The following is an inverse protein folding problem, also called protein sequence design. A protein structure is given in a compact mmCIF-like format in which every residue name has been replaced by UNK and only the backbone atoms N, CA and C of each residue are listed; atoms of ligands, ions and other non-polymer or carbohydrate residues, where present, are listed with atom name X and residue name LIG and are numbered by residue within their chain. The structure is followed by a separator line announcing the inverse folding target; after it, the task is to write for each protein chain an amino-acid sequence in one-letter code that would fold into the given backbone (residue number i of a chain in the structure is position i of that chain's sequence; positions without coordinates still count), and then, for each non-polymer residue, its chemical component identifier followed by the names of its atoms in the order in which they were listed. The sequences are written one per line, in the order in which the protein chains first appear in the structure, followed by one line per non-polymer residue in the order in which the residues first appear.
data_IF_415398037757
#
_entry.id   IF_415398037757
#
_cell.length_a   1.000
_cell.length_b   1.000
_cell.length_c   1.000
_cell.angle_alpha   90.00
_cell.angle_beta   90.00
_cell.angle_gamma   90.00
#
_symmetry.space_group_name_H-M   'P 1'
#
loop_
_entity.id
_entity.type
_entity.pdbx_description
1 polymer ?
#
# COMPACT_ATOMS: atom_id res chain seq x y z
N UNK A 1 -21.44 23.80 -10.23
CA UNK A 1 -20.76 22.08 -9.93
C UNK A 1 -19.87 21.84 -10.96
N UNK A 2 -18.68 22.64 -10.66
CA UNK A 2 -17.81 22.33 -11.80
C UNK A 2 -17.21 21.16 -11.13
N UNK A 3 -17.37 20.06 -11.50
CA UNK A 3 -16.17 18.52 -11.94
C UNK A 3 -14.91 19.22 -11.68
N UNK A 4 -14.24 19.63 -11.25
CA UNK A 4 -12.88 19.02 -11.42
C UNK A 4 -12.44 17.89 -11.48
N UNK A 5 -12.57 17.28 -13.40
CA UNK A 5 -12.01 15.83 -13.33
C UNK A 5 -10.67 15.96 -12.47
N UNK A 6 -10.21 15.20 -11.58
CA UNK A 6 -8.67 14.53 -11.43
C UNK A 6 -8.77 13.88 -12.52
N UNK A 7 -7.56 13.63 -12.97
CA UNK A 7 -7.33 11.94 -13.54
C UNK A 7 -6.70 10.98 -12.24
N UNK A 8 -6.72 9.87 -12.63
CA UNK A 8 -5.90 9.03 -12.13
C UNK A 8 -4.74 8.90 -12.28
N UNK A 9 -3.54 9.31 -11.31
CA UNK A 9 -2.10 9.22 -11.17
C UNK A 9 -1.63 8.00 -11.71
N UNK A 10 -2.45 7.15 -12.42
CA UNK A 10 -1.61 5.52 -13.51
C UNK A 10 -2.31 5.65 -14.74
N UNK A 11 -3.00 5.83 -14.92
CA UNK A 11 -3.81 5.46 -16.25
C UNK A 11 -4.54 6.82 -16.70
N UNK A 12 -4.51 7.96 -15.94
CA UNK A 12 -4.66 8.80 -16.32
C UNK A 12 -6.19 9.15 -17.10
N UNK A 13 -7.04 7.92 -16.52
CA UNK A 13 -8.70 8.21 -16.71
C UNK A 13 -9.48 8.95 -15.73
N UNK A 14 -10.67 9.47 -16.12
CA UNK A 14 -11.48 10.58 -15.04
C UNK A 14 -11.77 9.47 -13.63
N UNK A 15 -11.33 10.48 -12.30
CA UNK A 15 -12.07 9.64 -11.24
C UNK A 15 -13.26 10.07 -10.85
N UNK A 16 -14.33 9.35 -10.42
CA UNK A 16 -15.44 9.49 -10.20
C UNK A 16 -15.37 10.72 -8.72
N UNK A 17 -13.81 10.44 -7.48
CA UNK A 17 -14.41 11.01 -6.44
C UNK A 17 -12.38 11.52 -6.37
N UNK A 18 -12.25 13.04 -6.73
CA UNK A 18 -11.11 13.18 -7.12
C UNK A 18 -9.86 13.30 -6.20
N UNK A 19 -10.41 13.17 -5.11
CA UNK A 19 -9.61 13.29 -3.77
C UNK A 19 -9.00 11.70 -3.85
N UNK A 20 -8.96 11.07 -4.27
CA UNK A 20 -8.44 9.86 -4.54
C UNK A 20 -7.56 9.46 -4.99
N UNK A 21 -7.40 9.97 -6.21
CA UNK A 21 -5.84 10.11 -6.52
C UNK A 21 -5.55 8.86 -7.65
N UNK A 22 -6.14 7.26 -7.25
CA UNK A 22 -6.09 6.28 -8.15
C UNK A 22 -7.43 5.63 -7.96
N UNK A 23 -7.73 5.44 -9.34
CA UNK A 23 -9.03 5.00 -9.45
C UNK A 23 -9.10 3.72 -8.82
N UNK A 24 -10.10 3.30 -8.58
CA UNK A 24 -10.77 1.36 -8.35
C UNK A 24 -9.71 0.49 -9.22
N UNK A 25 -10.00 0.33 -10.71
CA UNK A 25 -9.15 -0.57 -11.15
C UNK A 25 -7.80 -0.73 -10.68
N UNK A 26 -7.06 0.44 -10.64
CA UNK A 26 -5.52 0.89 -10.46
C UNK A 26 -5.01 0.41 -9.37
N UNK A 27 -6.08 0.70 -8.19
CA UNK A 27 -5.56 -0.28 -6.75
C UNK A 27 -6.06 -0.65 -6.53
N UNK A 28 -7.17 -1.27 -7.39
CA UNK A 28 -7.03 -3.21 -7.20
C UNK A 28 -6.45 -3.88 -7.95
N UNK A 29 -5.43 -3.92 -9.19
CA UNK A 29 -4.38 -4.08 -9.52
C UNK A 29 -2.87 -4.09 -8.82
N UNK A 30 -2.82 -3.25 -8.06
CA UNK A 30 -1.65 -2.96 -7.18
C UNK A 30 -1.59 -3.78 -5.57
N UNK A 31 -3.12 -3.54 -5.23
CA UNK A 31 -3.26 -4.47 -4.13
C UNK A 31 -3.09 -6.33 -4.28
N UNK A 32 -3.39 -6.49 -5.18
CA UNK A 32 -3.44 -7.51 -6.06
C UNK A 32 -1.87 -8.18 -5.91
N UNK A 33 -1.61 -9.13 -5.00
CA UNK A 33 -0.16 -9.27 -4.63
C UNK A 33 0.08 -10.76 -3.94
N UNK A 34 1.24 -11.49 -4.07
CA UNK A 34 0.76 -12.67 -3.96
C UNK A 34 1.06 -13.06 -2.57
N UNK A 35 0.78 -13.86 -1.44
CA UNK A 35 0.88 -14.64 -0.37
C UNK A 35 2.39 -13.89 -0.19
N UNK A 36 2.45 -13.03 1.28
CA UNK A 36 3.37 -12.42 1.81
C UNK A 36 3.89 -12.69 3.23
N UNK A 37 4.58 -13.47 3.43
CA UNK A 37 5.35 -13.68 4.86
C UNK A 37 4.93 -12.41 5.93
N UNK A 38 4.25 -12.45 6.97
CA UNK A 38 3.53 -11.37 7.94
C UNK A 38 4.83 -10.36 8.68
N UNK A 39 5.70 -11.49 8.96
CA UNK A 39 6.63 -10.38 9.61
C UNK A 39 8.00 -9.74 8.43
N UNK A 40 8.59 -10.51 7.38
CA UNK A 40 9.53 -9.67 6.80
C UNK A 40 8.84 -9.32 5.24
N UNK A 41 7.52 -9.39 4.75
CA UNK A 41 7.15 -8.98 3.94
C UNK A 41 7.41 -9.61 2.26
N UNK A 42 7.88 -10.57 2.51
CA UNK A 42 8.94 -11.35 1.56
C UNK A 42 7.83 -12.04 0.96
N UNK A 43 7.56 -12.39 -0.78
CA UNK A 43 6.58 -13.52 -1.00
C UNK A 43 6.90 -15.09 0.15
N UNK A 44 5.68 -15.54 0.07
CA UNK A 44 5.53 -17.00 1.06
C UNK A 44 4.26 -17.62 0.63
N UNK A 45 4.69 -18.89 0.86
CA UNK A 45 3.35 -19.86 0.62
C UNK A 45 2.37 -19.62 1.59
N UNK A 46 2.10 -18.79 2.75
CA UNK A 46 0.88 -18.87 2.76
C UNK A 46 0.74 -16.87 3.83
N UNK A 47 -0.07 -16.02 4.01
CA UNK A 47 0.03 -15.14 4.64
C UNK A 47 -0.20 -14.92 6.24
N UNK A 48 -0.40 -16.22 6.80
CA UNK A 48 -0.48 -16.30 7.92
C UNK A 48 0.46 -16.88 8.93
N UNK A 49 1.66 -17.47 8.30
CA UNK A 49 2.77 -17.97 9.36
C UNK A 49 4.29 -17.47 8.84
N UNK A 50 4.82 -17.19 9.41
CA UNK A 50 6.74 -16.39 9.37
C UNK A 50 7.06 -17.48 8.52
N UNK A 51 8.21 -16.69 7.39
CA UNK A 51 8.83 -17.73 6.99
C UNK A 51 9.79 -18.49 7.27
N UNK A 52 10.38 -19.47 7.03
CA UNK A 52 11.75 -19.82 7.55
C UNK A 52 12.51 -19.39 7.65
N UNK A 53 13.18 -18.24 6.87
CA UNK A 53 14.06 -17.33 7.90
C UNK A 53 13.60 -16.21 8.77
N UNK A 54 12.06 -16.14 8.94
CA UNK A 54 11.79 -15.23 10.15
C UNK A 54 11.38 -15.91 11.10
N UNK A 55 11.61 -17.42 11.03
CA UNK A 55 11.42 -18.35 12.35
C UNK A 55 12.57 -18.33 13.08
N UNK A 56 13.96 -18.44 12.47
CA UNK A 56 15.19 -18.53 12.74
C UNK A 56 15.49 -17.26 13.17
N UNK A 57 15.41 -16.13 12.43
CA UNK A 57 16.02 -14.53 12.76
C UNK A 57 14.80 -13.65 12.76
N UNK A 58 13.87 -13.41 13.39
CA UNK A 58 12.96 -12.94 13.60
C UNK A 58 13.23 -11.05 13.24
N UNK A 59 12.66 -10.33 12.32
CA UNK A 59 12.39 -8.91 12.66
C UNK A 59 11.63 -8.62 13.62
N UNK A 60 12.66 -7.24 14.18
CA UNK A 60 12.60 -6.01 15.61
C UNK A 60 10.93 -5.90 15.62
N UNK A 61 10.37 -6.27 14.54
CA UNK A 61 8.66 -6.26 14.91
C UNK A 61 7.68 -7.54 14.15
N UNK A 62 6.58 -7.31 14.85
CA UNK A 62 5.81 -8.18 14.72
C UNK A 62 4.80 -8.65 13.44
N UNK A 63 4.76 -7.68 13.28
CA UNK A 63 4.30 -7.45 11.11
C UNK A 63 3.99 -6.28 10.54
N UNK A 64 4.85 -6.47 9.56
CA UNK A 64 4.49 -5.74 8.10
C UNK A 64 3.32 -6.16 7.18
N UNK A 65 2.98 -4.63 6.77
CA UNK A 65 1.76 -4.57 5.58
C UNK A 65 2.24 -3.60 5.03
N UNK A 66 2.63 -4.09 3.80
CA UNK A 66 2.58 -3.51 2.22
C UNK A 66 1.72 -3.46 1.56
N UNK A 67 1.88 -2.40 0.55
CA UNK A 67 0.60 -2.76 -0.71
C UNK A 67 0.70 -3.62 -1.71
N UNK A 68 2.16 -3.36 -2.05
CA UNK A 68 2.62 -4.42 -3.16
C UNK A 68 4.25 -4.45 -3.24
N UNK A 69 4.94 -4.97 -3.52
CA UNK A 69 6.33 -5.11 -4.25
C UNK A 69 6.99 -3.69 -4.26
N UNK A 70 7.76 -2.98 -4.25
CA UNK A 70 8.81 -1.75 -4.26
C UNK A 70 9.06 -1.66 -5.75
N UNK A 71 8.16 -1.63 -6.85
CA UNK A 71 8.30 -1.67 -8.29
C UNK A 71 7.51 -0.90 -8.96
N UNK A 72 7.82 -0.89 -10.15
CA UNK A 72 7.06 0.34 -11.18
C UNK A 72 5.17 -0.40 -11.15
N UNK A 73 4.58 0.51 -11.22
CA UNK A 73 4.06 1.66 -10.70
C UNK A 73 4.64 2.30 -9.75
N UNK A 74 4.31 1.50 -8.94
CA UNK A 74 4.27 2.02 -7.40
C UNK A 74 5.89 3.29 -7.05
N UNK A 75 6.68 2.17 -7.16
CA UNK A 75 8.11 3.03 -7.06
C UNK A 75 8.19 4.29 -7.47
N UNK A 76 7.30 4.81 -8.33
CA UNK A 76 7.77 5.78 -9.25
C UNK A 76 6.66 6.96 -8.48
N UNK A 77 5.73 6.66 -7.79
CA UNK A 77 5.13 7.49 -7.16
C UNK A 77 5.61 7.71 -6.13
N UNK A 78 6.40 6.78 -5.43
CA UNK A 78 6.88 6.66 -4.19
C UNK A 78 8.00 7.86 -3.92
N UNK A 79 8.76 7.58 -5.18
CA UNK A 79 10.13 8.17 -5.57
C UNK A 79 9.28 10.04 -5.68
N UNK A 80 7.94 10.11 -6.40
CA UNK A 80 7.78 11.55 -7.01
C UNK A 80 7.54 12.57 -5.33
N UNK A 81 6.88 11.61 -4.68
CA UNK A 81 6.54 12.14 -3.16
C UNK A 81 7.75 12.43 -2.54
N UNK A 82 8.50 10.95 -2.21
CA UNK A 82 9.75 11.77 -1.20
C UNK A 82 10.72 12.53 -1.83
N UNK A 83 11.31 12.55 -2.63
CA UNK A 83 12.24 13.22 -3.52
C UNK A 83 11.57 14.46 -4.95
N UNK A 84 10.96 14.96 -4.73
CA UNK A 84 10.09 15.57 -5.99
C UNK A 84 9.44 16.45 -5.46
N UNK A 85 9.02 16.52 -4.06
CA UNK A 85 7.90 17.82 -3.54
C UNK A 85 6.83 17.48 -4.35
N UNK A 86 6.37 16.20 -4.65
CA UNK A 86 4.38 15.84 -4.52
C UNK A 86 3.52 15.92 -3.53
N UNK A 87 3.62 16.99 -1.99
CA UNK A 87 2.95 15.88 -1.34
C UNK A 87 1.61 16.09 -1.86
N UNK A 88 0.72 16.31 -2.66
CA UNK A 88 -0.09 15.21 -3.70
C UNK A 88 -0.77 13.75 -3.31
N UNK A 89 0.14 13.27 -3.96
CA UNK A 89 0.25 11.81 -3.62
C UNK A 89 0.25 11.35 -2.58
N UNK A 90 0.73 12.39 -0.95
CA UNK A 90 0.52 11.59 0.09
C UNK A 90 -0.94 10.75 0.52
N UNK A 91 -2.25 11.42 0.41
CA UNK A 91 -2.86 11.23 0.51
C UNK A 91 -3.62 9.49 -0.39
N UNK A 92 -3.36 9.98 -1.90
CA UNK A 92 -3.32 8.90 -2.33
C UNK A 92 -2.75 7.49 -2.11
N UNK A 93 -1.65 7.70 -1.87
CA UNK A 93 -0.88 6.41 -1.21
C UNK A 93 -1.14 5.71 0.05
N UNK A 94 -1.88 7.10 0.85
CA UNK A 94 -2.19 6.29 2.30
C UNK A 94 -3.34 5.81 2.26
N UNK A 95 -4.32 6.22 1.22
CA UNK A 95 -5.80 5.56 0.73
C UNK A 95 -4.87 4.09 0.53
N UNK A 96 -4.09 3.55 -0.56
CA UNK A 96 -3.90 2.03 -0.62
C UNK A 96 -3.12 1.47 0.61
N UNK A 97 -2.36 2.23 1.72
CA UNK A 97 -2.41 1.56 2.76
C UNK A 97 -3.55 0.95 3.43
N UNK A 98 -3.99 2.22 3.28
CA UNK A 98 -5.77 2.18 4.23
C UNK A 98 -6.72 0.80 3.61
N UNK A 99 -6.64 0.45 2.74
CA UNK A 99 -7.34 -0.06 2.16
C UNK A 99 -6.84 -1.47 1.86
N UNK A 100 -5.59 -1.84 2.22
CA UNK A 100 -4.49 -3.30 2.61
C UNK A 100 -4.71 -3.36 3.95
N UNK A 101 -4.50 -2.44 5.12
CA UNK A 101 -4.79 -2.75 6.55
C UNK A 101 -6.91 -2.98 6.37
N UNK A 102 -7.51 -2.49 5.67
CA UNK A 102 -9.10 -3.37 5.96
C UNK A 102 -9.10 -4.56 5.45
N UNK A 103 -7.85 -4.97 4.65
CA UNK A 103 -7.99 -6.13 3.87
C UNK A 103 -7.47 -8.25 5.13
N UNK A 104 -7.04 -6.76 6.10
CA UNK A 104 -6.19 -7.75 7.20
C UNK A 104 -6.80 -7.82 8.35
N UNK A 105 -7.27 -9.09 8.59
CA UNK A 105 -8.34 -9.03 10.06
C UNK A 105 -7.37 -9.86 10.76
N UNK A 106 -6.12 -10.31 10.76
CA UNK A 106 -5.33 -10.76 11.29
C UNK A 106 -4.70 -10.17 12.66
N UNK A 107 -4.50 -8.49 11.90
CA UNK A 107 -3.48 -7.56 13.13
C UNK A 107 -4.50 -7.33 13.75
N UNK A 108 -3.57 -7.48 14.88
CA UNK A 108 -3.99 -6.49 16.08
C UNK A 108 -4.58 -5.18 16.29
N UNK A 109 -5.53 -4.88 17.43
CA UNK A 109 -6.17 -3.38 17.91
C UNK A 109 -4.83 -2.67 17.57
N UNK A 110 -4.72 -1.42 17.42
CA UNK A 110 -4.06 -0.37 17.27
C UNK A 110 -4.59 0.49 19.08
N UNK A 111 -3.11 -0.03 19.50
CA UNK A 111 -3.40 0.84 20.70
C UNK A 111 -2.67 1.94 20.94
N UNK A 112 -1.80 2.53 19.81
CA UNK A 112 -1.19 3.48 19.66
C UNK A 112 -0.49 3.73 18.06
N UNK A 113 -0.22 5.09 18.40
CA UNK A 113 0.87 5.51 16.93
C UNK A 113 1.98 6.26 18.29
N UNK A 114 3.20 5.22 17.48
CA UNK A 114 4.99 5.94 18.18
C UNK A 114 5.43 6.61 17.03
N UNK A 115 5.57 8.02 17.24
CA UNK A 115 6.39 8.92 16.77
C UNK A 115 7.30 9.56 17.17
#
# INVERSE_FOLDING_TARGET
MLTAHSLCWLCQMPLAVACWGICSRCSRALLACPPLCPQCGLPAATSHHPCGRCLQKPPPWHWLVAVNDYRPPLSGLVQQLKFHHRPELGPALARLLQLRLKQRHDLPPVDGMVG
#
